data_IF_923137763185
#
_entry.id   IF_923137763185
#
_cell.length_a   1.000
_cell.length_b   1.000
_cell.length_c   1.000
_cell.angle_alpha   90.00
_cell.angle_beta   90.00
_cell.angle_gamma   90.00
#
_symmetry.space_group_name_H-M   'P 1'
#
loop_
_entity.id
_entity.type
_entity.pdbx_description
1 polymer ?
#
# COMPACT_ATOMS: atom_id res chain seq x y z
N UNK A 1 -8.14 13.20 7.77
CA UNK A 1 -7.08 13.81 7.85
C UNK A 1 -7.17 14.77 6.29
N UNK A 2 -7.54 15.90 6.21
CA UNK A 2 -6.82 16.42 4.44
C UNK A 2 -5.20 16.29 3.81
N UNK A 3 -5.71 15.59 2.43
CA UNK A 3 -4.27 15.50 1.72
C UNK A 3 -3.27 16.35 1.20
N UNK A 4 -2.82 17.46 2.77
CA UNK A 4 -2.71 18.85 2.36
C UNK A 4 -0.76 18.95 3.02
N UNK A 5 -0.69 17.70 2.42
CA UNK A 5 1.13 17.60 2.95
C UNK A 5 1.50 16.60 1.77
N UNK A 6 1.36 17.26 0.66
CA UNK A 6 1.29 16.76 -0.84
C UNK A 6 2.36 15.35 -0.64
N UNK A 7 1.85 14.32 0.00
CA UNK A 7 2.57 12.41 -0.04
C UNK A 7 3.12 12.09 -1.59
N UNK A 8 4.59 12.32 -1.82
CA UNK A 8 5.08 11.66 -3.45
C UNK A 8 4.89 10.55 -2.98
N UNK A 9 4.49 10.21 -4.81
CA UNK A 9 4.39 8.39 -4.95
C UNK A 9 6.24 8.24 -5.47
N UNK A 10 6.37 7.05 -5.52
CA UNK A 10 7.74 6.77 -6.18
C UNK A 10 8.30 7.20 -7.23
N UNK A 11 9.31 7.76 -7.32
CA UNK A 11 9.80 8.63 -8.62
C UNK A 11 9.86 8.39 -9.67
N UNK A 12 9.19 6.72 -10.11
CA UNK A 12 9.20 5.95 -11.55
C UNK A 12 7.57 6.31 -11.79
N UNK A 13 6.49 6.35 -10.71
CA UNK A 13 5.26 6.72 -10.90
C UNK A 13 5.01 8.57 -11.28
N UNK A 14 5.61 9.42 -10.53
CA UNK A 14 5.90 10.82 -10.58
C UNK A 14 6.14 11.14 -12.43
N UNK A 15 6.92 10.03 -12.79
CA UNK A 15 7.36 10.21 -14.40
C UNK A 15 6.72 9.49 -15.11
N UNK A 16 5.80 8.54 -14.61
CA UNK A 16 4.44 7.99 -15.24
C UNK A 16 3.76 8.81 -16.35
N UNK A 17 3.28 8.54 -17.43
CA UNK A 17 2.51 9.72 -18.03
C UNK A 17 0.91 9.69 -17.38
N UNK A 18 0.93 8.58 -17.20
CA UNK A 18 -0.53 8.30 -16.04
C UNK A 18 -0.56 8.75 -14.63
N UNK A 19 0.24 9.53 -14.24
CA UNK A 19 0.37 10.07 -12.74
C UNK A 19 -0.98 10.39 -12.26
N UNK A 20 -1.19 11.22 -13.56
CA UNK A 20 -2.45 12.67 -12.63
C UNK A 20 -3.60 11.59 -12.75
N UNK A 21 -3.67 10.77 -13.74
CA UNK A 21 -5.20 9.44 -13.70
C UNK A 21 -4.90 8.61 -12.35
N UNK A 22 -3.99 7.88 -12.38
CA UNK A 22 -4.08 7.05 -11.24
C UNK A 22 -4.02 8.39 -9.68
N UNK A 23 -3.47 8.98 -9.77
CA UNK A 23 -4.01 9.86 -8.44
C UNK A 23 -5.61 10.25 -8.67
N UNK A 24 -5.92 10.61 -9.93
CA UNK A 24 -7.39 10.52 -9.86
C UNK A 24 -8.66 9.21 -9.24
N UNK A 25 -7.74 8.04 -9.99
CA UNK A 25 -8.74 7.16 -9.13
C UNK A 25 -8.25 6.55 -7.83
N UNK A 26 -7.14 6.87 -7.44
CA UNK A 26 -7.05 6.64 -5.60
C UNK A 26 -7.54 7.29 -4.87
N UNK A 27 -8.55 8.75 -4.98
CA UNK A 27 -8.93 9.65 -4.74
C UNK A 27 -10.35 8.89 -4.75
N UNK A 28 -10.88 8.68 -6.08
CA UNK A 28 -12.12 8.23 -6.37
C UNK A 28 -12.68 6.97 -5.70
N UNK A 29 -11.93 6.00 -5.76
CA UNK A 29 -11.58 4.71 -5.14
C UNK A 29 -11.68 4.44 -3.60
N UNK A 30 -11.29 5.85 -2.75
CA UNK A 30 -11.36 5.52 -1.65
C UNK A 30 -12.30 5.61 -0.60
N UNK A 31 -12.17 4.56 0.45
CA UNK A 31 -13.07 4.23 1.60
C UNK A 31 -12.42 4.76 2.82
N UNK A 32 -13.61 5.26 3.62
CA UNK A 32 -12.70 4.55 5.20
C UNK A 32 -12.49 3.71 5.55
N UNK A 33 -11.27 3.58 5.78
CA UNK A 33 -10.83 2.36 6.68
C UNK A 33 -11.31 1.00 7.39
N UNK A 34 -12.28 2.11 8.22
CA UNK A 34 -13.64 1.66 8.91
C UNK A 34 -14.33 2.69 9.75
N UNK A 35 -15.47 2.30 10.02
CA UNK A 35 -16.70 3.03 10.27
C UNK A 35 -16.29 4.34 11.12
N UNK A 36 -15.19 4.50 12.12
CA UNK A 36 -15.11 5.52 12.85
C UNK A 36 -13.99 6.11 12.50
N UNK A 37 -13.59 5.89 11.75
CA UNK A 37 -11.72 6.10 11.17
C UNK A 37 -11.92 7.45 10.37
N UNK A 38 -10.64 7.60 10.10
CA UNK A 38 -10.38 9.59 9.37
C UNK A 38 -9.49 9.53 8.34
N UNK A 39 -8.82 8.36 8.26
CA UNK A 39 -7.92 7.48 6.88
C UNK A 39 -8.51 7.13 5.97
N UNK A 40 -9.02 7.23 4.90
CA UNK A 40 -9.09 6.77 3.69
C UNK A 40 -8.12 5.89 2.75
N UNK A 41 -8.65 4.84 2.36
CA UNK A 41 -8.16 3.95 1.56
C UNK A 41 -8.55 3.81 0.33
N UNK A 42 -7.79 3.62 -0.63
CA UNK A 42 -8.37 2.53 -2.32
C UNK A 42 -8.76 1.38 -1.75
N UNK A 43 -9.93 1.53 -2.70
CA UNK A 43 -9.94 -0.33 -2.61
C UNK A 43 -9.75 -0.64 -3.81
N UNK A 44 -9.60 -1.84 -4.18
CA UNK A 44 -9.21 -2.66 -5.51
C UNK A 44 -9.72 -4.10 -5.89
N UNK A 45 -9.59 -4.70 -6.99
CA UNK A 45 -9.74 -5.98 -7.26
C UNK A 45 -8.41 -6.42 -6.76
N UNK A 46 -8.41 -7.94 -6.88
CA UNK A 46 -7.14 -8.43 -7.07
C UNK A 46 -7.27 -9.27 -8.56
N UNK A 47 -6.97 -8.35 -9.42
CA UNK A 47 -6.83 -9.18 -10.85
C UNK A 47 -4.94 -9.30 -10.92
N UNK A 48 -5.12 -10.12 -12.07
CA UNK A 48 -4.22 -10.41 -12.57
C UNK A 48 -2.39 -10.10 -12.61
N UNK A 49 -2.90 -8.58 -13.30
CA UNK A 49 -1.36 -7.75 -12.96
C UNK A 49 -1.25 -7.50 -11.72
N UNK A 50 -2.27 -7.35 -10.67
CA UNK A 50 -1.74 -7.51 -9.01
C UNK A 50 -1.05 -8.55 -8.38
N UNK A 51 -1.61 -9.83 -9.17
CA UNK A 51 -1.22 -11.06 -8.67
C UNK A 51 -0.01 -11.53 -9.02
N UNK A 52 0.52 -10.93 -10.59
CA UNK A 52 1.95 -10.70 -11.08
C UNK A 52 2.44 -9.90 -10.39
N UNK A 53 2.86 -9.16 -9.49
CA UNK A 53 3.54 -8.01 -8.73
C UNK A 53 3.41 -8.64 -7.52
N UNK A 54 2.44 -9.47 -6.90
CA UNK A 54 2.56 -9.69 -5.68
C UNK A 54 3.55 -10.60 -5.85
N UNK A 55 3.36 -12.03 -6.63
CA UNK A 55 4.00 -13.13 -6.53
C UNK A 55 5.64 -12.50 -6.70
N UNK A 56 5.83 -11.97 -7.62
CA UNK A 56 7.12 -11.13 -7.94
C UNK A 56 8.06 -10.65 -6.80
N UNK A 57 7.37 -9.52 -6.05
CA UNK A 57 7.95 -9.02 -4.77
C UNK A 57 8.43 -10.27 -3.92
N UNK A 58 6.92 -11.46 -3.97
CA UNK A 58 7.38 -12.28 -2.68
C UNK A 58 8.65 -12.82 -2.53
N UNK A 59 8.77 -13.61 -4.31
CA UNK A 59 10.05 -14.38 -4.55
C UNK A 59 11.32 -13.68 -4.66
N UNK A 60 10.94 -12.49 -4.60
CA UNK A 60 12.30 -11.73 -4.51
C UNK A 60 12.22 -11.31 -2.84
N UNK A 61 11.72 -11.84 -1.94
CA UNK A 61 11.52 -11.28 -0.33
C UNK A 61 11.58 -10.26 -0.39
N UNK A 62 10.81 -9.61 -1.00
CA UNK A 62 10.33 -8.03 -0.85
C UNK A 62 8.89 -7.46 0.21
N UNK A 63 8.71 -9.02 0.43
CA UNK A 63 7.21 -8.79 1.43
C UNK A 63 6.98 -8.88 2.87
N UNK A 64 6.36 -8.29 3.71
CA UNK A 64 6.52 -8.56 4.49
C UNK A 64 5.18 -9.31 5.06
N UNK A 65 4.93 -10.29 6.15
CA UNK A 65 3.48 -10.96 6.07
C UNK A 65 3.19 -10.02 7.69
N UNK A 66 1.67 -9.83 8.07
CA UNK A 66 1.11 -9.16 9.29
C UNK A 66 1.42 -7.66 9.56
N UNK A 67 0.73 -7.27 10.46
CA UNK A 67 0.67 -5.88 10.67
C UNK A 67 2.02 -5.92 11.71
N UNK A 68 2.21 -6.52 12.41
CA UNK A 68 3.58 -6.82 13.70
C UNK A 68 4.41 -6.47 12.93
N UNK A 69 5.15 -7.37 11.63
CA UNK A 69 6.25 -7.31 11.06
C UNK A 69 6.00 -5.79 10.55
N UNK A 70 5.19 -5.61 9.74
CA UNK A 70 5.19 -4.37 9.04
C UNK A 70 5.70 -3.11 10.21
N UNK A 71 4.88 -3.41 11.31
CA UNK A 71 5.59 -2.20 12.13
C UNK A 71 6.90 -2.47 13.00
N UNK A 72 7.33 -3.51 12.51
CA UNK A 72 8.68 -3.44 12.87
C UNK A 72 9.77 -3.05 12.01
N UNK A 73 9.45 -3.34 10.89
CA UNK A 73 10.24 -3.09 9.30
C UNK A 73 10.23 -1.34 9.66
N UNK A 74 8.98 -0.79 9.86
CA UNK A 74 8.61 0.69 9.62
C UNK A 74 9.56 1.39 10.50
N UNK A 75 9.24 1.24 11.99
CA UNK A 75 9.95 1.57 13.03
C UNK A 75 11.82 1.49 12.84
N UNK A 76 12.20 0.23 12.35
CA UNK A 76 13.42 0.35 11.87
C UNK A 76 14.01 1.30 11.05
N UNK A 77 12.99 1.39 9.87
CA UNK A 77 13.52 2.47 8.93
C UNK A 77 13.45 3.78 9.51
N UNK A 78 12.17 3.82 10.53
CA UNK A 78 12.30 5.79 10.76
C UNK A 78 13.38 5.64 11.54
N UNK A 79 13.74 4.93 12.52
CA UNK A 79 15.05 5.14 13.27
C UNK A 79 16.40 5.52 12.23
N UNK A 80 16.71 4.48 11.48
CA UNK A 80 17.53 4.71 10.74
C UNK A 80 17.48 5.94 10.05
N UNK A 81 16.52 6.57 9.31
CA UNK A 81 15.98 7.84 8.41
C UNK A 81 16.27 8.74 9.76
N UNK A 82 16.18 8.92 10.96
CA UNK A 82 16.16 9.86 12.07
C UNK A 82 17.54 9.85 12.25
N UNK A 83 18.22 8.76 12.27
CA UNK A 83 19.87 9.04 12.48
C UNK A 83 20.93 9.48 10.90
N UNK A 84 20.47 9.32 9.83
CA UNK A 84 20.48 9.98 8.47
C UNK A 84 20.33 11.50 8.23
N UNK A 85 19.17 11.74 8.62
CA UNK A 85 19.28 12.99 8.43
C UNK A 85 19.29 14.08 9.69
N UNK A 86 19.70 13.47 11.28
CA UNK A 86 20.41 14.33 11.83
C UNK A 86 21.86 14.51 10.58
N UNK A 87 22.34 13.88 10.65
CA UNK A 87 24.08 13.48 10.04
C UNK A 87 24.43 14.70 8.74
N UNK A 88 23.03 14.68 7.89
CA UNK A 88 23.08 15.72 6.44
C UNK A 88 22.22 17.31 7.03
N UNK A 89 21.82 16.85 8.10
CA UNK A 89 21.14 18.58 8.13
C UNK A 89 20.02 18.71 7.07
N UNK A 90 19.65 18.17 6.05
CA UNK A 90 18.55 18.44 5.62
C UNK A 90 17.71 17.33 5.26
N UNK A 91 16.25 17.50 6.01
CA UNK A 91 15.49 17.09 5.75
C UNK A 91 15.14 16.33 4.29
N UNK A 92 15.06 15.19 4.66
CA UNK A 92 14.73 14.35 3.05
C UNK A 92 13.05 14.32 2.70
N UNK A 93 12.81 15.28 1.58
CA UNK A 93 11.53 15.31 1.15
C UNK A 93 10.56 13.39 1.26
N UNK A 94 9.72 13.63 2.17
CA UNK A 94 8.69 12.16 2.27
C UNK A 94 7.79 11.90 0.95
N UNK A 95 8.30 10.47 1.00
CA UNK A 95 8.42 9.68 -0.28
C UNK A 95 7.88 8.59 -0.24
N UNK A 96 6.34 7.96 -0.66
CA UNK A 96 5.96 6.50 -0.47
C UNK A 96 6.92 5.81 -0.80
N UNK A 97 7.72 4.78 -0.10
CA UNK A 97 7.98 3.76 -0.72
C UNK A 97 7.60 2.20 0.09
N UNK A 98 6.54 2.11 0.52
CA UNK A 98 5.88 1.08 1.52
C UNK A 98 4.74 1.21 0.67
N UNK A 99 4.02 -0.24 0.81
CA UNK A 99 2.11 -0.51 0.36
C UNK A 99 2.11 -1.41 1.26
N UNK A 100 0.96 -1.13 1.85
CA UNK A 100 0.03 -2.13 2.74
C UNK A 100 -0.80 -2.74 1.93
N UNK A 101 -1.03 -4.04 2.05
CA UNK A 101 -2.01 -4.55 0.99
C UNK A 101 -2.81 -4.87 1.82
N UNK A 102 -4.10 -5.06 2.05
CA UNK A 102 -5.12 -5.59 3.24
C UNK A 102 -6.13 -6.35 2.40
N UNK A 103 -6.86 -7.19 3.35
CA UNK A 103 -7.53 -8.36 3.32
C UNK A 103 -8.98 -7.30 3.44
N UNK A 104 -10.04 -8.02 2.81
CA UNK A 104 -11.57 -7.08 3.47
C UNK A 104 -12.38 -7.63 4.27
N UNK A 105 -12.00 -9.02 4.57
CA UNK A 105 -12.50 -9.76 5.93
C UNK A 105 -11.50 -9.44 7.53
N UNK A 106 -10.99 -7.85 7.80
CA UNK A 106 -10.59 -7.72 8.60
C UNK A 106 -11.94 -7.24 9.53
N UNK A 107 -11.59 -7.84 11.08
CA UNK A 107 -12.47 -7.26 11.90
C UNK A 107 -11.92 -5.68 12.47
N UNK A 108 -12.77 -4.73 12.71
CA UNK A 108 -12.68 -3.18 12.76
C UNK A 108 -11.39 -2.96 13.94
N UNK A 109 -11.57 -3.69 15.19
CA UNK A 109 -9.71 -3.68 15.61
C UNK A 109 -8.96 -3.95 14.75
N UNK A 110 -8.69 -4.68 13.92
CA UNK A 110 -7.19 -4.99 13.10
C UNK A 110 -7.71 -3.73 11.64
N UNK A 111 -8.62 -3.20 11.59
CA UNK A 111 -8.27 -2.27 10.89
C UNK A 111 -8.14 -0.57 11.84
N UNK A 112 -8.52 -0.89 13.14
CA UNK A 112 -8.14 0.52 13.40
C UNK A 112 -6.21 0.43 14.21
N UNK A 113 -6.34 -0.83 13.99
CA UNK A 113 -4.15 -0.73 14.21
C UNK A 113 -4.04 -0.69 13.14
N UNK A 114 -4.18 -0.42 12.12
CA UNK A 114 -3.86 -0.56 10.73
C UNK A 114 -3.71 0.91 10.52
N UNK A 115 -5.14 1.55 10.95
CA UNK A 115 -5.35 3.50 10.79
C UNK A 115 -3.99 4.08 11.68
N UNK A 116 -3.88 3.15 12.94
CA UNK A 116 -2.85 3.84 14.11
C UNK A 116 -1.61 3.53 13.29
N UNK A 117 -0.89 2.53 12.32
CA UNK A 117 0.49 2.26 11.90
C UNK A 117 0.45 3.24 10.54
N UNK A 118 -0.46 3.34 9.86
CA UNK A 118 -0.58 4.62 8.97
C UNK A 118 -0.45 6.34 9.41
N UNK A 119 -0.94 6.09 10.79
CA UNK A 119 -0.73 8.14 11.13
C UNK A 119 0.66 7.66 11.63
N UNK A 120 1.54 6.23 12.17
CA UNK A 120 2.64 6.55 12.76
C UNK A 120 3.97 6.87 11.48
N UNK A 121 3.37 6.55 10.08
CA UNK A 121 4.42 6.69 9.45
C UNK A 121 3.63 6.64 7.86
N UNK A 122 2.56 7.75 8.02
CA UNK A 122 1.80 7.88 7.13
C UNK A 122 2.47 8.33 5.77
N UNK A 123 3.85 9.59 5.82
CA UNK A 123 4.69 10.36 5.07
C UNK A 123 5.55 8.96 3.83
N UNK A 124 5.68 7.53 3.90
CA UNK A 124 6.21 7.16 3.52
C UNK A 124 5.31 5.25 3.16
N UNK A 125 4.20 5.57 3.71
CA UNK A 125 3.57 4.37 3.67
C UNK A 125 2.08 4.44 3.69
N UNK A 126 1.41 4.35 2.17
CA UNK A 126 0.02 3.85 1.80
C UNK A 126 -0.54 2.30 1.89
N UNK A 127 -1.12 2.35 2.01
CA UNK A 127 -3.26 1.02 2.38
C UNK A 127 -3.75 1.26 0.90
N UNK A 128 -3.74 -0.12 0.42
CA UNK A 128 -4.77 -0.58 -0.26
C UNK A 128 -5.92 -1.64 0.05
N UNK A 129 -7.14 -1.86 0.52
CA UNK A 129 -7.83 -3.01 0.47
C UNK A 129 -8.66 -3.60 -0.18
N UNK A 130 -8.19 -4.73 -0.53
CA UNK A 130 -8.34 -5.83 -1.17
C UNK A 130 -10.32 -6.31 -1.86
N UNK A 131 -10.50 -6.28 -2.57
CA UNK A 131 -11.73 -7.25 -2.45
C UNK A 131 -11.13 -8.86 -2.41
N UNK A 132 -10.59 -9.12 -1.35
CA UNK A 132 -10.25 -10.25 -1.42
C UNK A 132 -10.04 -10.82 0.30
N UNK A 133 -10.49 -11.70 0.46
CA UNK A 133 -10.46 -12.07 1.88
C UNK A 133 -9.11 -12.64 2.38
N UNK A 134 -8.70 -12.81 3.91
CA UNK A 134 -7.41 -13.30 3.81
C UNK A 134 -6.97 -14.46 3.71
N UNK A 135 -7.54 -15.66 3.14
CA UNK A 135 -7.41 -16.75 3.16
C UNK A 135 -6.81 -16.86 1.43
N UNK A 136 -7.73 -15.82 0.34
CA UNK A 136 -6.94 -15.99 -1.20
C UNK A 136 -6.07 -14.93 -1.07
N UNK A 137 -5.82 -14.10 -0.40
CA UNK A 137 -4.81 -13.02 -0.04
C UNK A 137 -3.48 -13.92 0.29
N UNK A 138 -3.52 -15.04 1.03
CA UNK A 138 -2.29 -15.53 2.07
C UNK A 138 -2.34 -16.95 1.07
N UNK A 139 -3.25 -17.55 0.42
CA UNK A 139 -3.39 -18.74 -0.65
C UNK A 139 -2.51 -18.11 -2.01
N UNK A 140 -2.47 -17.15 -2.55
CA UNK A 140 -1.85 -16.33 -3.61
C UNK A 140 -0.24 -16.47 -3.44
N UNK A 141 0.09 -16.29 -1.87
CA UNK A 141 1.54 -16.25 -1.59
C UNK A 141 2.39 -17.23 -0.74
N UNK A 142 1.38 -17.88 0.01
CA UNK A 142 1.62 -18.97 0.95
C UNK A 142 1.10 -20.38 0.41
N UNK A 143 0.52 -20.59 -0.47
CA UNK A 143 -0.28 -22.05 -1.00
C UNK A 143 -1.50 -21.96 0.04
N UNK A 144 -2.69 -22.67 -0.19
CA UNK A 144 -3.86 -23.55 -0.12
C UNK A 144 -4.22 -23.39 1.15
N UNK A 145 -4.92 -22.79 2.01
CA UNK A 145 -5.19 -23.23 3.68
C UNK A 145 -4.65 -21.90 4.03
N UNK A 146 -3.96 -20.38 3.97
CA UNK A 146 -3.16 -19.46 4.14
C UNK A 146 -3.44 -18.23 3.99
N UNK A 147 -3.85 -18.08 5.67
CA UNK A 147 -4.40 -16.83 5.56
C UNK A 147 -3.39 -15.55 5.95
N UNK A 148 -3.73 -14.60 5.39
CA UNK A 148 -2.67 -13.13 5.39
C UNK A 148 -3.87 -11.63 5.23
N UNK A 149 -3.82 -11.22 6.44
CA UNK A 149 -4.82 -9.98 6.31
C UNK A 149 -4.46 -8.82 6.06
N UNK A 150 -3.32 -8.34 6.44
CA UNK A 150 -2.09 -7.50 5.83
C UNK A 150 -0.73 -8.31 5.32
N UNK A 151 -0.31 -7.66 3.93
CA UNK A 151 1.07 -7.62 3.03
C UNK A 151 1.80 -6.02 3.48
N UNK A 152 2.62 -6.22 3.41
CA UNK A 152 4.07 -5.05 2.57
C UNK A 152 4.58 -5.33 1.95
N UNK A 153 4.47 -4.23 1.10
CA UNK A 153 5.76 -4.40 -0.07
C UNK A 153 7.10 -3.64 0.39
N UNK A 154 7.53 -4.12 0.65
CA UNK A 154 9.05 -3.46 1.22
C UNK A 154 10.03 -2.40 -0.08
N UNK A 155 9.74 -2.84 -1.56
CA UNK A 155 10.43 -2.16 -2.41
C UNK A 155 9.81 -1.22 -3.24
N UNK A 156 10.54 0.11 -3.81
CA UNK A 156 9.77 0.70 -4.22
C UNK A 156 9.47 0.71 -5.65
N UNK A 157 10.39 -0.30 -6.04
CA UNK A 157 10.46 -0.60 -7.97
C UNK A 157 8.86 -1.31 -7.83
N UNK A 158 8.76 -2.14 -6.29
CA UNK A 158 7.60 -2.86 -6.49
C UNK A 158 6.00 -2.33 -6.22
N UNK A 159 6.19 -1.18 -4.93
CA UNK A 159 4.99 -0.45 -4.54
C UNK A 159 4.68 0.26 -6.40
N UNK A 160 5.77 0.83 -7.22
CA UNK A 160 5.54 1.51 -8.27
C UNK A 160 4.68 0.62 -8.83
N UNK A 161 5.20 -0.79 -9.15
CA UNK A 161 4.36 -1.76 -10.29
C UNK A 161 3.29 -2.18 -10.07
N UNK A 162 2.87 -2.16 -8.26
CA UNK A 162 1.79 -2.35 -7.75
C UNK A 162 0.98 -1.25 -8.13
N UNK A 163 1.03 -0.01 -7.75
CA UNK A 163 0.78 1.41 -8.24
C UNK A 163 -0.07 1.53 -9.89
N UNK A 164 0.99 1.27 -10.88
CA UNK A 164 -0.08 0.60 -12.26
C UNK A 164 -0.64 0.33 -11.93
N UNK A 165 -0.37 -1.33 -11.89
CA UNK A 165 -1.44 -2.24 -11.92
C UNK A 165 -2.78 -1.96 -11.41
N UNK A 166 -2.41 -1.16 -10.13
CA UNK A 166 -3.90 -0.72 -9.38
C UNK A 166 -4.52 0.74 -10.60
N UNK A 167 -3.78 1.15 -10.92
CA UNK A 167 -4.38 2.37 -12.21
C UNK A 167 -5.03 1.73 -13.31
N UNK A 168 -4.49 0.76 -14.01
CA UNK A 168 -4.79 -0.19 -15.12
C UNK A 168 -6.02 -0.82 -14.87
N UNK A 169 -6.25 -1.45 -13.91
CA UNK A 169 -8.02 -1.41 -13.36
C UNK A 169 -8.84 -0.86 -13.60
N UNK A 170 -8.63 0.78 -12.71
CA UNK A 170 -9.30 1.74 -12.60
C UNK A 170 -9.77 2.59 -13.89
N UNK A 171 -8.56 2.81 -15.02
CA UNK A 171 -8.32 2.91 -16.35
C UNK A 171 -9.17 2.42 -17.62
N UNK A 172 -9.86 1.46 -17.15
CA UNK A 172 -10.41 0.00 -18.11
C UNK A 172 -11.86 0.72 -18.53
N UNK A 173 -12.19 1.85 -19.95
CA UNK A 173 -13.43 2.26 -19.82
C UNK A 173 -14.06 0.96 -19.30
N UNK A 174 -15.42 1.29 -18.44
CA UNK A 174 -16.80 0.58 -19.16
C UNK A 174 -16.93 1.18 -20.59
N UNK A 175 -17.03 -0.07 -21.30
CA UNK A 175 -17.26 0.03 -22.74
C UNK A 175 -17.40 -1.28 -23.23
N UNK A 176 -18.82 -1.44 -23.47
CA UNK A 176 -19.09 -2.75 -25.19
C UNK A 176 -20.54 -3.03 -24.54
N UNK A 177 -21.47 -2.97 -24.82
CA UNK A 177 -23.04 -2.64 -25.00
C UNK A 177 -23.36 -3.62 -24.00
#
# INVERSE_FOLDING_TARGET
>A
MNMTSAIRLPKSIESDPRTSQLLGALADHSRLLWPGGTVKIPEARLNDGLKEVLLAAYHAGQVARSLQKADQRLAAEARGQGMADQKSGVPRGQRISRLLILANDGAERFYRQVESLLQRHGSRVMAVRLHADAEQLGGLLYGPGRAARLLMMEHKAAVGAALLALADQWTTPEGGD
#
